data_IF_292736884597
#
_entry.id   IF_292736884597
#
_cell.length_a   1.000
_cell.length_b   1.000
_cell.length_c   1.000
_cell.angle_alpha   90.00
_cell.angle_beta   90.00
_cell.angle_gamma   90.00
#
_symmetry.space_group_name_H-M   'P 1'
#
loop_
_entity.id
_entity.type
_entity.pdbx_description
1 polymer ?
#
# COMPACT_ATOMS: atom_id res chain seq x y z
N UNK A 1 -8.99 15.57 -16.84
CA UNK A 1 -10.39 16.36 -15.88
C UNK A 1 -9.37 15.34 -14.40
N UNK A 2 -8.16 15.52 -14.21
CA UNK A 2 -7.89 14.55 -13.26
C UNK A 2 -8.80 14.69 -12.17
N UNK A 3 -9.60 13.99 -11.08
CA UNK A 3 -10.36 14.24 -10.10
C UNK A 3 -8.90 14.65 -8.94
N UNK A 4 -9.52 14.96 -7.95
CA UNK A 4 -8.39 15.15 -7.00
C UNK A 4 -8.93 13.86 -6.28
N UNK A 5 -8.02 12.72 -6.40
CA UNK A 5 -7.93 11.32 -5.47
C UNK A 5 -7.38 12.26 -4.41
N UNK A 6 -7.91 11.96 -3.58
CA UNK A 6 -7.65 13.00 -2.37
C UNK A 6 -6.35 12.47 -1.79
N UNK A 7 -5.11 13.39 -1.49
CA UNK A 7 -3.94 12.58 -1.07
C UNK A 7 -4.30 11.80 0.11
N UNK A 8 -5.11 12.16 0.82
CA UNK A 8 -5.51 10.79 2.06
C UNK A 8 -5.90 9.39 1.31
N UNK A 9 -6.06 9.24 -0.23
CA UNK A 9 -6.46 7.99 -0.73
C UNK A 9 -5.56 7.21 -0.97
N UNK A 10 -4.13 8.05 -1.40
CA UNK A 10 -2.88 7.32 -1.80
C UNK A 10 -2.68 7.25 -0.36
N UNK A 11 -2.26 7.80 0.73
CA UNK A 11 -1.88 7.78 2.04
C UNK A 11 -2.46 6.25 3.08
N UNK A 12 -3.52 6.19 2.61
CA UNK A 12 -4.43 5.02 3.20
C UNK A 12 -4.03 3.86 2.14
N UNK A 13 -4.02 4.00 0.76
CA UNK A 13 -3.50 2.97 0.18
C UNK A 13 -2.10 2.45 0.39
N UNK A 14 -1.32 3.54 0.54
CA UNK A 14 0.21 2.88 0.46
C UNK A 14 -0.21 2.36 1.85
N UNK A 15 -1.05 2.79 3.07
CA UNK A 15 -0.95 2.20 4.53
C UNK A 15 -1.46 0.67 4.34
N UNK A 16 -2.28 0.43 3.69
CA UNK A 16 -2.95 -0.94 3.23
C UNK A 16 -1.92 -2.09 2.92
N UNK A 17 -1.27 -1.31 1.50
CA UNK A 17 0.02 -2.09 0.91
C UNK A 17 0.85 -2.62 1.91
N UNK A 18 1.64 -1.27 2.87
CA UNK A 18 2.73 -1.76 3.73
C UNK A 18 2.35 -3.05 5.02
N UNK A 19 0.58 -2.56 5.32
CA UNK A 19 0.08 -3.82 6.31
C UNK A 19 0.06 -5.00 5.64
N UNK A 20 -0.32 -5.26 4.32
CA UNK A 20 -0.50 -6.55 3.59
C UNK A 20 0.97 -7.35 3.74
N UNK A 21 1.90 -6.01 3.25
CA UNK A 21 3.51 -6.38 3.26
C UNK A 21 4.24 -6.97 4.37
N UNK A 22 3.52 -6.30 5.52
CA UNK A 22 3.99 -6.77 6.79
C UNK A 22 2.98 -7.97 7.38
N UNK A 23 2.10 -8.55 6.64
CA UNK A 23 0.95 -9.45 7.10
C UNK A 23 1.98 -10.58 6.89
N UNK A 24 2.99 -10.89 6.09
CA UNK A 24 3.89 -12.57 6.40
C UNK A 24 5.05 -12.15 6.99
N UNK A 25 4.98 -11.84 8.22
CA UNK A 25 5.84 -12.09 8.97
C UNK A 25 7.20 -11.56 9.00
N UNK A 26 7.74 -10.87 7.30
CA UNK A 26 8.87 -10.94 7.16
C UNK A 26 9.08 -9.39 5.89
N UNK A 27 8.67 -8.46 6.38
CA UNK A 27 9.06 -6.75 5.51
C UNK A 27 10.47 -6.98 4.71
N UNK A 28 10.96 -7.05 3.87
CA UNK A 28 12.54 -7.03 3.49
C UNK A 28 12.31 -5.24 3.26
N UNK A 29 13.91 -5.02 3.63
CA UNK A 29 14.22 -3.62 3.17
C UNK A 29 13.83 -3.38 1.70
N UNK A 30 14.05 -3.90 0.96
CA UNK A 30 13.80 -3.86 -0.42
C UNK A 30 12.42 -3.74 -0.86
N UNK A 31 11.34 -4.18 0.10
CA UNK A 31 10.06 -3.98 -0.14
C UNK A 31 9.83 -2.30 0.15
N UNK A 32 10.26 -2.39 1.43
CA UNK A 32 10.30 -0.46 2.14
C UNK A 32 10.82 0.40 1.48
N UNK A 33 11.65 -0.48 0.50
CA UNK A 33 12.62 0.94 -0.56
C UNK A 33 11.26 1.26 -1.45
N UNK A 34 10.54 -0.31 -2.24
CA UNK A 34 9.74 0.19 -3.25
C UNK A 34 8.33 1.51 -2.89
N UNK A 35 8.14 0.61 -1.48
CA UNK A 35 7.00 1.43 -0.65
C UNK A 35 7.50 2.70 -1.03
N UNK A 36 8.53 3.38 -0.36
CA UNK A 36 9.18 4.81 -0.04
C UNK A 36 8.72 5.15 -1.43
N UNK A 37 9.21 4.81 -2.82
CA UNK A 37 9.46 5.12 -4.42
C UNK A 37 8.00 5.44 -4.74
N UNK A 38 6.92 4.67 -4.19
CA UNK A 38 5.87 4.36 -4.64
C UNK A 38 5.07 5.98 -4.32
N UNK A 39 5.27 5.96 -2.86
CA UNK A 39 4.37 7.31 -2.43
C UNK A 39 5.25 8.51 -2.38
N UNK A 40 6.40 8.61 -2.98
CA UNK A 40 7.09 9.69 -3.81
C UNK A 40 6.73 9.79 -5.05
N UNK A 41 5.98 9.37 -5.62
CA UNK A 41 5.33 8.95 -6.76
C UNK A 41 4.27 9.74 -6.71
N UNK A 42 3.35 8.98 -5.98
CA UNK A 42 1.92 9.47 -5.43
C UNK A 42 1.61 11.02 -4.72
N UNK A 43 3.04 11.83 -4.91
CA UNK A 43 2.84 12.76 -4.11
C UNK A 43 2.83 12.98 -2.54
N UNK A 44 2.44 11.94 -1.97
CA UNK A 44 2.56 11.67 -0.49
C UNK A 44 3.11 12.80 0.45
N UNK A 45 2.45 13.83 1.22
CA UNK A 45 3.73 14.24 2.06
C UNK A 45 4.34 14.10 2.67
N UNK A 46 5.93 14.34 3.09
CA UNK A 46 6.65 13.97 3.56
C UNK A 46 6.59 13.73 5.06
N UNK A 47 5.31 14.57 5.73
CA UNK A 47 5.32 13.55 7.08
C UNK A 47 4.72 12.42 6.99
N UNK A 48 4.32 11.96 6.71
CA UNK A 48 3.94 9.95 6.43
C UNK A 48 5.18 10.05 5.95
N UNK A 49 5.66 10.19 4.69
CA UNK A 49 6.73 9.12 3.96
C UNK A 49 7.78 8.66 5.49
N UNK A 50 8.20 10.26 6.28
CA UNK A 50 8.82 10.09 7.40
C UNK A 50 8.12 9.17 8.29
N UNK A 51 7.12 9.04 8.71
CA UNK A 51 6.29 8.10 10.01
C UNK A 51 7.00 6.65 9.43
N UNK A 52 6.42 6.66 7.78
CA UNK A 52 6.76 5.11 7.19
C UNK A 52 8.60 4.98 7.44
N UNK A 53 8.95 5.63 6.99
CA UNK A 53 10.63 5.18 7.48
C UNK A 53 10.75 4.83 8.90
N UNK A 54 10.08 5.60 9.73
CA UNK A 54 10.09 5.47 11.22
C UNK A 54 9.28 4.13 11.38
N UNK A 55 8.25 3.51 10.90
CA UNK A 55 8.21 2.62 11.16
C UNK A 55 8.86 1.10 10.70
N UNK A 56 9.45 1.45 9.56
CA UNK A 56 10.33 0.48 8.97
C UNK A 56 11.54 1.01 10.01
N UNK A 57 12.48 1.57 10.78
CA UNK A 57 13.67 1.67 11.10
C UNK A 57 13.54 1.50 12.58
N UNK A 58 12.41 1.74 13.03
CA UNK A 58 11.92 1.52 14.77
C UNK A 58 11.26 0.60 15.05
N UNK A 59 10.71 -0.54 13.73
CA UNK A 59 9.68 -1.84 13.93
C UNK A 59 8.32 -1.18 14.87
N UNK A 60 8.00 0.61 14.65
CA UNK A 60 6.58 1.04 15.27
C UNK A 60 5.45 -0.11 14.58
N UNK A 61 4.66 0.36 15.68
CA UNK A 61 2.95 -0.60 14.78
C UNK A 61 2.58 0.90 13.75
N UNK A 62 2.05 -0.06 12.47
CA UNK A 62 2.18 1.02 11.65
C UNK A 62 0.24 1.04 11.35
N UNK A 63 0.39 2.23 11.16
CA UNK A 63 -1.07 3.21 11.43
C UNK A 63 -2.01 1.98 10.49
N UNK A 64 -3.50 1.79 11.25
CA UNK A 64 -4.24 1.20 10.34
C UNK A 64 -4.67 1.87 9.36
N UNK A 65 -5.10 1.02 8.33
CA UNK A 65 -5.73 1.92 6.85
C UNK A 65 -6.74 1.99 6.93
N UNK A 66 -7.65 2.80 6.65
CA UNK A 66 -8.95 3.56 6.43
C UNK A 66 -9.56 2.79 5.28
N UNK A 67 -9.75 1.23 5.39
CA UNK A 67 -10.93 0.21 4.77
C UNK A 67 -11.94 1.27 4.24
N UNK A 68 -12.19 1.68 5.39
CA UNK A 68 -13.79 2.56 5.09
C UNK A 68 -14.06 3.31 3.83
N UNK A 69 -12.51 4.00 3.76
CA UNK A 69 -12.63 5.00 2.58
C UNK A 69 -12.02 4.25 1.35
N UNK A 70 -11.27 3.21 1.31
CA UNK A 70 -10.48 2.39 0.29
C UNK A 70 -12.10 1.52 -0.50
N UNK A 71 -12.38 0.84 0.38
CA UNK A 71 -13.94 0.46 0.01
C UNK A 71 -14.51 1.68 -0.89
N UNK A 72 -14.53 2.20 -1.28
CA UNK A 72 -15.32 3.41 -1.68
C UNK A 72 -14.58 3.35 -2.83
N UNK A 73 -13.49 2.97 -3.69
CA UNK A 73 -12.66 3.22 -4.53
C UNK A 73 -11.55 1.45 -4.92
N UNK A 74 -13.24 0.78 -4.67
CA UNK A 74 -11.79 -0.78 -4.58
C UNK A 74 -11.13 -0.94 -6.27
N UNK A 75 -11.48 -0.49 -7.43
CA UNK A 75 -11.40 -0.86 -8.58
C UNK A 75 -9.54 0.23 -9.05
N UNK A 76 -9.30 1.38 -8.25
CA UNK A 76 -8.47 1.72 -7.86
C UNK A 76 -7.87 1.54 -7.46
N UNK A 77 -7.95 1.09 -5.86
CA UNK A 77 -6.87 0.37 -4.89
C UNK A 77 -6.18 -0.84 -5.76
N UNK A 78 -6.95 -1.62 -6.41
CA UNK A 78 -6.22 -3.18 -7.04
C UNK A 78 -5.42 -2.60 -8.53
N UNK A 79 -6.01 -1.52 -9.32
CA UNK A 79 -5.01 -1.32 -10.41
C UNK A 79 -3.63 -0.50 -9.63
N UNK A 80 -4.06 0.21 -8.71
CA UNK A 80 -2.80 1.27 -8.56
C UNK A 80 -2.00 0.15 -7.79
N UNK A 81 -2.04 -1.36 -7.12
CA UNK A 81 -1.39 -1.98 -6.07
C UNK A 81 -1.07 -2.88 -7.74
N UNK A 82 -1.95 -3.25 -8.18
CA UNK A 82 -0.83 -4.17 -9.44
C UNK A 82 -0.18 -3.39 -10.25
N UNK A 83 0.09 -1.61 -10.53
CA UNK A 83 0.39 -1.44 -11.33
C UNK A 83 1.93 -1.43 -10.26
N UNK A 84 1.98 -1.17 -8.93
CA UNK A 84 2.91 -1.26 -7.71
C UNK A 84 3.86 -2.19 -7.54
N UNK A 85 3.37 -3.56 -7.85
CA UNK A 85 3.51 -5.38 -7.31
C UNK A 85 4.00 -5.18 -8.59
N UNK A 86 3.73 -5.37 -9.93
CA UNK A 86 3.66 -5.31 -11.19
C UNK A 86 4.57 -4.21 -11.83
N UNK A 87 5.31 -3.16 -11.76
CA UNK A 87 6.45 -2.26 -11.59
C UNK A 87 7.23 -2.41 -11.33
N UNK A 88 7.29 -2.70 -9.67
CA UNK A 88 8.78 -2.79 -8.69
C UNK A 88 9.11 -4.12 -8.77
N UNK A 89 10.18 -4.86 -9.30
CA UNK A 89 10.63 -6.00 -10.03
C UNK A 89 11.12 -6.59 -8.50
N UNK A 90 11.23 -5.70 -7.00
CA UNK A 90 11.85 -5.91 -6.07
C UNK A 90 10.75 -6.40 -4.78
N UNK A 91 9.42 -6.37 -5.43
CA UNK A 91 8.54 -6.91 -4.37
C UNK A 91 8.26 -8.62 -4.35
N UNK A 92 8.86 -8.90 -3.62
CA UNK A 92 8.77 -10.68 -3.95
C UNK A 92 7.48 -11.77 -3.75
N UNK A 93 6.86 -10.93 -3.25
CA UNK A 93 5.08 -11.28 -2.97
C UNK A 93 4.61 -11.93 -4.56
N UNK A 94 3.84 -13.05 -4.48
CA UNK A 94 2.95 -13.21 -5.27
C UNK A 94 1.97 -11.91 -5.59
N UNK A 95 2.14 -11.89 -6.85
CA UNK A 95 1.17 -10.26 -7.07
C UNK A 95 -0.37 -10.73 -7.08
N UNK A 96 -0.61 -12.06 -7.13
CA UNK A 96 -1.84 -12.66 -7.16
C UNK A 96 -2.17 -13.41 -5.40
N UNK A 97 -1.34 -13.08 -4.44
CA UNK A 97 -1.86 -13.43 -2.93
C UNK A 97 -2.19 -11.94 -2.74
N UNK A 98 -0.98 -11.33 -3.16
CA UNK A 98 -0.79 -9.54 -2.32
C UNK A 98 -2.73 -9.19 -2.28
N UNK A 99 -2.60 -9.36 -3.80
CA UNK A 99 -3.83 -8.73 -4.29
C UNK A 99 -5.23 -9.42 -4.08
N UNK A 100 -5.15 -10.73 -3.68
CA UNK A 100 -6.57 -11.56 -2.76
C UNK A 100 -6.45 -11.16 -1.66
N UNK A 101 -4.94 -10.98 -0.85
CA UNK A 101 -5.63 -10.43 0.53
C UNK A 101 -6.27 -9.01 0.61
N UNK A 102 -5.51 -7.91 -0.75
CA UNK A 102 -6.52 -7.05 -0.88
C UNK A 102 -7.79 -6.56 -0.99
N UNK A 103 -8.05 -7.92 -1.49
CA UNK A 103 -9.92 -8.19 -2.34
C UNK A 103 -10.13 -8.01 -0.97
N UNK A 104 -9.59 -9.01 0.02
CA UNK A 104 -10.45 -9.90 0.98
C UNK A 104 -10.45 -8.60 2.24
N UNK A 105 -9.68 -7.67 2.50
CA UNK A 105 -9.87 -6.39 3.37
C UNK A 105 -10.50 -5.81 2.99
N UNK A 106 -11.07 -5.38 1.51
CA UNK A 106 -11.96 -4.73 0.88
C UNK A 106 -13.32 -5.39 0.82
N UNK A 107 -13.86 -6.53 1.19
CA UNK A 107 -14.97 -7.12 1.53
C UNK A 107 -15.40 -8.17 -0.16
N UNK A 108 -14.42 -8.36 -1.39
CA UNK A 108 -14.55 -8.16 -2.48
C UNK A 108 -14.10 -9.80 -2.65
N UNK A 109 -15.16 -10.67 -3.35
CA UNK A 109 -14.85 -12.05 -3.59
C UNK A 109 -13.35 -12.02 -4.12
N UNK A 110 -12.51 -13.39 -3.22
CA UNK A 110 -11.67 -13.73 -4.31
C UNK A 110 -11.85 -14.20 -5.90
N UNK A 111 -11.79 -13.67 -6.87
CA UNK A 111 -11.64 -14.67 -8.20
C UNK A 111 -10.68 -15.00 -8.55
#
# INVERSE_FOLDING_TARGET
>A
MTTPIDDRFYIELLKLLLHVAWSDDELKPSEAHALIGAAQRWKVPLPELQRLERCLELGEPLPAPNLGLLRQHPDEVLATARTLIGSDAEVHFSEEEMLGQIRELLGLDPA
#
